data_IF_611568330312
#
_entry.id   IF_611568330312
#
_cell.length_a   1.000
_cell.length_b   1.000
_cell.length_c   1.000
_cell.angle_alpha   90.00
_cell.angle_beta   90.00
_cell.angle_gamma   90.00
#
_symmetry.space_group_name_H-M   'P 1'
#
loop_
_entity.id
_entity.type
_entity.pdbx_description
1 polymer ?
#
# COMPACT_ATOMS: atom_id res chain seq x y z
N UNK A 1 5.23 30.69 28.32
CA UNK A 1 6.26 31.12 27.90
C UNK A 1 6.40 29.21 26.92
N UNK A 2 6.74 28.48 26.90
CA UNK A 2 7.16 27.43 25.77
C UNK A 2 5.98 27.44 25.10
N UNK A 3 4.24 27.47 25.07
CA UNK A 3 3.71 27.53 23.96
C UNK A 3 3.68 29.10 22.85
N UNK A 4 4.07 30.06 23.27
CA UNK A 4 4.45 30.79 22.57
C UNK A 4 5.97 30.64 21.96
N UNK A 5 7.23 30.14 22.28
CA UNK A 5 8.05 29.94 21.77
C UNK A 5 7.79 28.59 20.70
N UNK A 6 6.91 27.74 20.96
CA UNK A 6 6.54 26.32 19.94
C UNK A 6 5.41 27.18 19.04
N UNK A 7 4.69 28.43 19.15
CA UNK A 7 3.92 29.07 18.05
C UNK A 7 4.84 29.55 17.33
N UNK A 8 5.76 30.44 17.65
CA UNK A 8 6.81 31.13 16.64
C UNK A 8 7.61 30.40 16.22
N UNK A 9 8.06 29.07 16.51
CA UNK A 9 9.19 28.30 15.45
C UNK A 9 8.10 28.06 14.78
N UNK A 10 7.39 26.99 15.11
CA UNK A 10 6.74 26.12 14.46
C UNK A 10 5.79 26.54 13.23
N UNK A 11 5.65 27.56 13.32
CA UNK A 11 3.43 28.40 12.45
C UNK A 11 4.64 29.84 12.07
N UNK A 12 5.20 30.75 13.05
CA UNK A 12 5.58 32.23 12.63
C UNK A 12 6.76 32.45 11.95
N UNK A 13 7.41 31.75 12.56
CA UNK A 13 8.93 31.82 11.69
C UNK A 13 8.83 31.19 9.82
N UNK A 14 7.39 30.18 9.87
CA UNK A 14 7.75 29.35 8.83
C UNK A 14 6.39 30.17 7.94
N UNK A 15 5.58 30.92 8.71
CA UNK A 15 3.89 31.20 7.40
C UNK A 15 4.47 31.96 6.13
N UNK A 16 5.26 32.71 5.71
CA UNK A 16 5.98 32.65 4.42
C UNK A 16 5.70 31.79 3.42
N UNK A 17 6.10 30.67 4.28
CA UNK A 17 6.13 28.99 3.03
C UNK A 17 5.05 28.65 3.71
N UNK A 18 4.64 28.51 4.62
CA UNK A 18 3.36 27.96 4.92
C UNK A 18 1.85 28.39 4.47
N UNK A 19 1.86 29.74 4.69
CA UNK A 19 0.96 30.22 3.55
C UNK A 19 0.83 29.85 1.93
N UNK A 20 1.81 30.05 1.16
CA UNK A 20 1.30 29.36 0.02
C UNK A 20 1.19 28.30 -0.15
N UNK A 21 1.81 27.01 0.49
CA UNK A 21 1.30 26.04 0.37
C UNK A 21 -0.54 25.88 0.58
N UNK A 22 -1.06 26.57 1.84
CA UNK A 22 -1.85 26.52 2.25
C UNK A 22 -3.05 26.82 1.20
N UNK A 23 -2.37 27.80 1.07
CA UNK A 23 -3.26 28.63 -0.96
C UNK A 23 -3.13 27.74 -1.81
N UNK A 24 -2.20 27.07 -2.28
CA UNK A 24 -2.43 26.36 -3.44
C UNK A 24 -2.90 25.04 -2.81
N UNK A 25 -3.21 24.41 -2.06
CA UNK A 25 -3.72 23.16 -1.30
C UNK A 25 -5.20 23.42 -0.88
N UNK A 26 -5.36 24.53 -1.11
CA UNK A 26 -7.40 25.43 -0.85
C UNK A 26 -7.52 25.58 -2.05
N UNK A 27 -6.63 25.88 -3.64
CA UNK A 27 -7.08 26.08 -4.79
C UNK A 27 -7.47 24.52 -5.27
N UNK A 28 -7.01 23.65 -5.58
CA UNK A 28 -6.96 22.40 -5.37
C UNK A 28 -7.60 21.53 -5.02
N UNK A 29 -8.17 21.77 -3.46
CA UNK A 29 -8.58 20.80 -2.97
C UNK A 29 -10.08 21.72 -2.70
N UNK A 30 -11.30 20.47 -3.11
CA UNK A 30 -12.48 21.20 -3.06
C UNK A 30 -12.79 21.91 -1.56
N UNK A 31 -13.65 22.77 -1.65
CA UNK A 31 -13.72 23.28 0.15
C UNK A 31 -15.03 22.12 0.22
N UNK A 32 -15.75 21.27 0.10
CA UNK A 32 -16.72 20.62 1.10
C UNK A 32 -15.75 19.42 1.63
N UNK A 33 -14.53 19.15 0.50
CA UNK A 33 -13.85 18.02 1.64
C UNK A 33 -13.08 18.79 2.25
N UNK A 34 -12.59 20.22 2.55
CA UNK A 34 -11.81 20.95 3.19
C UNK A 34 -13.16 20.74 4.98
N UNK A 35 -13.87 21.30 4.75
CA UNK A 35 -14.72 21.43 6.21
C UNK A 35 -15.07 20.63 6.96
N UNK A 36 -15.00 19.32 6.19
CA UNK A 36 -15.02 18.01 7.42
C UNK A 36 -14.05 17.11 7.71
N UNK A 37 -13.06 17.46 7.81
CA UNK A 37 -11.66 16.87 8.06
C UNK A 37 -11.03 17.11 9.15
N UNK A 38 -11.10 15.81 10.46
CA UNK A 38 -9.89 16.28 11.29
C UNK A 38 -8.20 16.60 10.73
N UNK A 39 -7.81 16.71 11.18
CA UNK A 39 -5.82 16.79 10.88
C UNK A 39 -5.29 15.02 10.43
N UNK A 40 -5.92 14.55 11.49
CA UNK A 40 -5.83 13.23 11.44
C UNK A 40 -5.98 12.11 9.82
N UNK A 41 -7.60 12.69 9.41
CA UNK A 41 -8.07 12.50 8.39
C UNK A 41 -7.15 12.40 6.87
N UNK A 42 -6.73 14.02 7.15
CA UNK A 42 -6.03 14.71 6.15
C UNK A 42 -4.64 13.93 5.87
N UNK A 43 -3.84 13.46 7.17
CA UNK A 43 -2.88 13.15 7.19
C UNK A 43 -2.89 11.56 6.45
N UNK A 44 -3.72 11.09 6.57
CA UNK A 44 -3.95 9.81 6.95
C UNK A 44 -4.46 9.50 5.01
N UNK A 45 -5.15 10.65 4.36
CA UNK A 45 -5.02 10.37 2.88
C UNK A 45 -3.66 10.97 2.15
N UNK A 46 -2.94 12.15 2.83
CA UNK A 46 -1.96 12.10 2.32
C UNK A 46 -0.68 11.03 2.11
N UNK A 47 -0.43 10.09 3.71
CA UNK A 47 0.32 9.54 3.61
C UNK A 47 -0.39 8.09 3.93
N UNK A 48 -1.49 8.16 3.68
CA UNK A 48 -1.85 6.57 3.84
C UNK A 48 -2.24 6.27 5.17
N UNK A 49 -3.13 5.31 5.66
CA UNK A 49 -3.68 4.94 6.91
C UNK A 49 -2.03 4.78 7.65
N UNK A 50 -2.27 4.73 9.05
CA UNK A 50 -1.14 4.07 10.13
C UNK A 50 -2.10 2.35 10.70
N UNK A 51 -1.64 1.90 10.90
CA UNK A 51 -1.97 0.86 10.86
C UNK A 51 -0.85 -0.14 11.81
N UNK A 52 -1.28 -0.98 13.49
CA UNK A 52 0.13 -2.00 13.12
C UNK A 52 -0.19 -3.25 12.11
N UNK A 53 0.41 -3.95 12.46
CA UNK A 53 1.26 -5.17 11.46
C UNK A 53 0.13 -6.17 11.47
N UNK A 54 -0.62 -6.38 12.37
CA UNK A 54 -2.15 -7.21 12.03
C UNK A 54 -3.49 -6.65 11.36
N UNK A 55 -3.03 -5.85 11.67
CA UNK A 55 -4.43 -4.61 11.12
C UNK A 55 -3.75 -4.13 9.67
N UNK A 56 -2.98 -3.58 9.44
CA UNK A 56 -2.59 -3.89 8.02
C UNK A 56 -2.25 -5.11 7.00
N UNK A 57 -1.75 -6.45 7.71
CA UNK A 57 -1.67 -7.64 7.16
C UNK A 57 -3.26 -7.95 6.59
N UNK A 58 -4.58 -7.90 7.49
CA UNK A 58 -6.19 -7.52 7.80
C UNK A 58 -6.35 -7.08 6.85
N UNK A 59 -6.47 -5.86 6.20
CA UNK A 59 -6.39 -4.56 5.52
C UNK A 59 -6.01 -4.90 3.99
N UNK A 60 -4.92 -5.43 3.81
CA UNK A 60 -3.93 -6.07 2.48
C UNK A 60 -4.63 -7.14 2.02
N UNK A 61 -5.02 -7.84 2.94
CA UNK A 61 -5.71 -9.20 2.63
C UNK A 61 -7.42 -8.92 2.36
N UNK A 62 -8.18 -8.04 2.65
CA UNK A 62 -9.45 -7.80 2.58
C UNK A 62 -9.35 -7.64 0.96
N UNK A 63 -8.48 -6.60 0.76
CA UNK A 63 -8.52 -5.72 -0.47
C UNK A 63 -7.82 -6.65 -1.42
N UNK A 64 -7.63 -7.96 -1.22
CA UNK A 64 -7.37 -8.75 -2.21
C UNK A 64 -7.75 -9.47 -2.99
N UNK A 65 -7.79 -9.71 -4.33
CA UNK A 65 -8.71 -10.69 -5.24
C UNK A 65 -7.68 -11.63 -5.96
N UNK A 66 -8.26 -12.63 -5.97
CA UNK A 66 -7.81 -13.94 -6.67
C UNK A 66 -7.93 -14.47 -7.99
N UNK A 67 -6.84 -14.36 -8.98
CA UNK A 67 -7.19 -14.84 -10.08
C UNK A 67 -7.08 -16.12 -10.73
N UNK A 68 -7.50 -17.31 -10.73
CA UNK A 68 -7.51 -18.38 -11.50
C UNK A 68 -7.03 -19.14 -9.95
N UNK A 69 -7.29 -18.71 -9.13
CA UNK A 69 -6.54 -19.12 -7.89
C UNK A 69 -7.80 -19.08 -6.73
N UNK A 70 -7.33 -19.63 -5.43
CA UNK A 70 -8.28 -19.17 -4.33
C UNK A 70 -7.48 -18.94 -3.09
N UNK A 71 -7.98 -18.58 -1.84
CA UNK A 71 -7.13 -18.07 -0.88
C UNK A 71 -6.82 -19.32 0.08
N UNK A 72 -7.27 -20.48 -0.54
CA UNK A 72 -7.49 -21.86 0.37
C UNK A 72 -6.42 -22.59 -0.47
N UNK A 73 -5.66 -21.98 -1.29
CA UNK A 73 -4.59 -22.39 -2.41
C UNK A 73 -3.31 -22.94 -1.64
N UNK A 74 -2.61 -23.84 -1.62
CA UNK A 74 -1.41 -23.61 -0.88
C UNK A 74 -0.23 -22.51 -1.21
N UNK A 75 -0.15 -22.17 -2.01
CA UNK A 75 1.02 -21.27 -2.36
C UNK A 75 0.34 -19.89 -1.82
N UNK A 76 -1.21 -19.57 -2.08
CA UNK A 76 -1.49 -18.58 -1.04
C UNK A 76 -1.41 -18.21 0.30
N UNK A 77 -1.92 -19.44 0.61
CA UNK A 77 -1.48 -19.74 2.17
C UNK A 77 0.02 -19.47 2.46
N UNK A 78 1.17 -19.94 2.14
CA UNK A 78 2.35 -19.89 2.19
C UNK A 78 2.33 -18.05 2.16
N UNK A 79 2.31 -17.68 0.49
CA UNK A 79 1.85 -16.25 0.78
C UNK A 79 1.58 -15.23 2.08
N UNK A 80 0.76 -15.67 2.50
CA UNK A 80 0.25 -14.70 3.63
C UNK A 80 0.48 -15.08 4.80
N UNK A 81 0.83 -16.96 5.20
CA UNK A 81 2.31 -16.82 5.72
C UNK A 81 3.22 -15.81 6.01
N UNK A 82 4.68 -15.41 4.92
CA UNK A 82 5.36 -14.89 4.88
C UNK A 82 5.26 -13.24 4.66
N UNK A 83 4.13 -13.18 4.07
CA UNK A 83 3.29 -11.43 4.66
C UNK A 83 3.51 -11.12 6.26
N UNK A 84 2.78 -12.17 7.31
CA UNK A 84 2.07 -11.90 8.48
C UNK A 84 3.12 -12.65 9.40
N UNK A 85 4.57 -12.89 8.75
CA UNK A 85 5.66 -13.09 9.61
C UNK A 85 6.95 -11.52 9.62
N UNK A 86 6.61 -10.58 8.49
CA UNK A 86 7.28 -9.58 9.03
C UNK A 86 6.78 -8.47 9.59
N UNK A 87 8.03 -8.28 10.21
CA UNK A 87 8.28 -6.54 10.92
C UNK A 87 7.18 -5.50 9.66
N UNK A 88 7.19 -4.32 10.68
CA UNK A 88 6.02 -3.19 10.25
C UNK A 88 6.68 -2.42 9.38
N UNK A 89 8.06 -2.37 9.33
CA UNK A 89 9.24 -1.87 8.48
C UNK A 89 9.39 -2.52 6.75
N UNK A 90 9.35 -4.02 7.47
CA UNK A 90 9.48 -4.88 6.50
C UNK A 90 8.19 -5.06 5.15
N UNK A 91 7.04 -5.26 6.03
CA UNK A 91 5.49 -4.86 5.49
C UNK A 91 5.69 -3.80 4.62
N UNK A 92 6.08 -2.70 4.79
CA UNK A 92 6.09 -1.33 4.57
C UNK A 92 6.76 -1.64 3.09
N UNK A 93 7.76 -1.70 3.30
CA UNK A 93 8.85 -2.03 2.19
C UNK A 93 7.51 -3.36 1.17
N UNK A 94 7.75 -4.41 1.63
CA UNK A 94 7.00 -5.29 0.66
C UNK A 94 5.83 -4.52 0.12
N UNK A 95 4.72 -3.93 0.81
CA UNK A 95 3.82 -3.48 0.20
C UNK A 95 4.05 -2.49 -0.77
N UNK A 96 5.33 -1.49 -0.89
CA UNK A 96 5.57 -0.50 -1.75
C UNK A 96 5.80 -0.97 -2.89
N UNK A 97 6.86 -2.31 -2.66
CA UNK A 97 7.10 -3.24 -3.77
C UNK A 97 6.02 -3.90 -4.45
N UNK A 98 4.73 -4.41 -4.13
CA UNK A 98 3.90 -5.18 -4.49
C UNK A 98 3.32 -4.14 -4.94
N UNK A 99 3.10 -3.14 -4.66
CA UNK A 99 1.43 -1.86 -5.20
C UNK A 99 2.13 -0.64 -5.40
N UNK A 100 3.76 -0.20 -5.37
CA UNK A 100 3.72 1.17 -5.87
C UNK A 100 3.30 2.41 -4.39
N UNK A 101 2.28 1.66 -3.97
CA UNK A 101 1.89 2.27 -2.88
C UNK A 101 3.23 2.27 -1.29
N UNK A 102 3.39 3.75 -1.01
CA UNK A 102 4.12 4.32 0.12
C UNK A 102 3.29 3.15 1.76
N UNK A 103 1.80 3.24 1.29
CA UNK A 103 0.99 2.95 2.82
C UNK A 103 -0.43 2.43 1.89
N UNK A 104 -1.13 1.86 2.98
CA UNK A 104 -2.45 1.44 2.68
C UNK A 104 -3.38 2.87 2.40
N UNK A 105 -3.53 2.81 0.54
CA UNK A 105 -4.60 3.73 0.54
C UNK A 105 -6.17 4.16 1.38
N UNK A 106 -6.31 5.18 1.70
CA UNK A 106 -7.66 5.52 2.47
C UNK A 106 -8.73 5.35 1.32
N UNK A 107 -8.21 5.19 -0.09
CA UNK A 107 -9.19 5.42 -1.29
C UNK A 107 -9.73 3.43 -1.81
N UNK A 108 -10.66 3.60 -2.26
CA UNK A 108 -10.67 2.19 -2.92
C UNK A 108 -9.68 1.92 -3.94
N UNK A 109 -9.04 0.51 -3.48
CA UNK A 109 -7.67 -0.08 -4.30
C UNK A 109 -8.31 -1.65 -4.11
N UNK A 110 -7.29 -2.45 -4.83
CA UNK A 110 -7.42 -3.91 -5.30
C UNK A 110 -5.83 -4.12 -5.17
N UNK A 111 -5.92 -5.34 -4.23
CA UNK A 111 -4.37 -6.03 -4.93
C UNK A 111 -5.00 -7.24 -6.05
N UNK A 112 -4.12 -8.12 -6.43
CA UNK A 112 -4.58 -8.80 -7.10
C UNK A 112 -3.58 -10.37 -6.95
N UNK A 113 -3.59 -11.52 -6.50
CA UNK A 113 -2.73 -12.47 -6.72
C UNK A 113 -3.17 -13.22 -8.15
N UNK A 114 -2.06 -14.01 -8.42
CA UNK A 114 -2.58 -14.92 -9.62
C UNK A 114 -1.23 -15.83 -9.41
N UNK A 115 -1.57 -17.09 -9.33
CA UNK A 115 -0.55 -18.22 -9.76
C UNK A 115 -0.39 -18.83 -10.34
N UNK A 116 1.09 -18.82 -10.57
CA UNK A 116 1.21 -19.60 -11.87
C UNK A 116 2.26 -20.81 -11.82
N UNK A 117 2.36 -21.34 -12.88
CA UNK A 117 2.81 -22.95 -12.54
C UNK A 117 4.61 -22.84 -12.71
N UNK A 118 5.15 -22.10 -13.26
CA UNK A 118 6.11 -21.44 -13.11
C UNK A 118 7.25 -21.49 -11.69
N UNK A 119 7.48 -22.59 -11.40
CA UNK A 119 8.22 -22.59 -9.96
C UNK A 119 9.39 -22.15 -10.10
N UNK A 120 10.17 -22.43 -11.11
CA UNK A 120 11.84 -21.91 -11.06
C UNK A 120 11.91 -20.21 -11.02
N UNK A 121 10.72 -19.44 -11.83
CA UNK A 121 10.84 -18.02 -11.32
C UNK A 121 10.76 -17.94 -9.81
N UNK A 122 11.00 -16.21 -9.65
CA UNK A 122 10.87 -15.97 -8.87
C UNK A 122 9.61 -14.88 -9.21
N UNK A 123 8.61 -14.59 -7.45
CA UNK A 123 7.49 -13.65 -8.15
C UNK A 123 7.94 -12.10 -8.64
N UNK A 124 6.81 -12.27 -9.37
CA UNK A 124 6.98 -10.71 -10.17
C UNK A 124 5.69 -10.08 -9.95
N UNK A 125 5.89 -8.54 -10.23
CA UNK A 125 4.57 -7.48 -9.93
C UNK A 125 4.15 -6.60 -10.90
N UNK A 126 2.92 -7.06 -11.83
CA UNK A 126 3.03 -5.79 -12.70
C UNK A 126 1.88 -4.83 -11.93
N UNK A 127 2.86 -3.28 -11.54
CA UNK A 127 2.10 -2.12 -10.81
C UNK A 127 1.15 -1.24 -11.89
N UNK A 128 1.17 -1.52 -13.10
CA UNK A 128 0.93 -1.00 -14.52
C UNK A 128 -0.79 -1.67 -14.43
N UNK A 129 -1.17 -1.03 -13.66
CA UNK A 129 -2.81 -0.24 -13.79
C UNK A 129 -3.80 -1.50 -15.14
N UNK A 130 -4.06 -2.78 -14.74
CA UNK A 130 -4.95 -3.12 -15.72
C UNK A 130 -6.25 -2.70 -15.63
N UNK A 131 -6.76 -2.16 -16.95
CA UNK A 131 -7.91 -1.92 -16.58
C UNK A 131 -9.19 -3.20 -16.57
N UNK A 132 -9.22 -3.52 -15.41
CA UNK A 132 -10.63 -4.75 -15.28
C UNK A 132 -11.65 -4.15 -16.22
N UNK A 133 -12.53 -4.72 -17.35
CA UNK A 133 -13.53 -4.06 -18.25
C UNK A 133 -14.80 -4.65 -17.60
N UNK A 134 -14.81 -4.91 -15.85
CA UNK A 134 -16.02 -4.95 -15.73
C UNK A 134 -16.72 -4.13 -15.28
N UNK A 135 -18.22 -3.54 -15.14
CA UNK A 135 -18.11 -2.42 -14.44
C UNK A 135 -18.08 -2.25 -13.05
N UNK A 136 -17.48 -3.59 -12.34
CA UNK A 136 -17.43 -3.23 -10.42
C UNK A 136 -15.81 -2.48 -11.09
N UNK A 137 -14.99 -2.62 -11.53
CA UNK A 137 -13.54 -2.34 -11.25
C UNK A 137 -12.90 -1.49 -12.22
N UNK A 138 -13.64 -0.83 -12.98
CA UNK A 138 -13.47 0.27 -14.20
C UNK A 138 -12.27 1.37 -13.66
N UNK A 139 -11.40 1.55 -13.38
CA UNK A 139 -10.51 2.65 -13.44
C UNK A 139 -10.19 2.47 -11.88
N UNK A 140 -9.83 1.18 -11.58
CA UNK A 140 -9.66 0.47 -10.00
C UNK A 140 -8.06 -0.07 -10.56
N UNK A 141 -7.25 1.10 -9.48
CA UNK A 141 -5.87 0.74 -9.68
C UNK A 141 -5.62 -1.05 -8.96
N UNK A 142 -5.17 -1.89 -9.93
CA UNK A 142 -4.90 -3.50 -9.45
C UNK A 142 -3.30 -3.75 -9.54
N UNK A 143 -2.63 -3.49 -8.79
CA UNK A 143 -1.30 -4.04 -8.71
C UNK A 143 -1.45 -5.77 -8.70
N UNK A 144 -0.85 -5.91 -9.42
CA UNK A 144 -0.78 -7.70 -9.65
C UNK A 144 0.67 -8.54 -9.19
N UNK A 145 0.59 -9.58 -8.15
CA UNK A 145 1.41 -11.05 -8.00
C UNK A 145 1.34 -11.35 -9.08
N UNK A 146 2.29 -12.50 -9.46
CA UNK A 146 2.55 -13.10 -10.39
C UNK A 146 3.27 -14.18 -9.28
N UNK A 147 2.46 -15.19 -8.83
CA UNK A 147 3.24 -15.78 -7.43
C UNK A 147 3.22 -17.31 -7.80
N UNK A 148 4.66 -17.44 -8.14
CA UNK A 148 4.68 -19.12 -8.36
C UNK A 148 4.23 -20.18 -7.62
N UNK A 149 3.55 -21.35 -8.20
CA UNK A 149 2.90 -22.43 -7.08
C UNK A 149 4.03 -22.72 -6.34
N UNK A 150 4.84 -22.43 -5.25
CA UNK A 150 5.95 -22.97 -4.69
C UNK A 150 5.29 -23.81 -3.40
N UNK A 151 6.28 -24.75 -3.59
CA UNK A 151 6.01 -26.31 -2.80
C UNK A 151 6.24 -25.99 -1.11
N UNK A 152 6.70 -24.72 -0.37
CA UNK A 152 7.29 -24.67 0.75
C UNK A 152 7.43 -22.97 1.13
N UNK A 153 7.67 -22.69 2.42
CA UNK A 153 7.77 -21.35 2.88
C UNK A 153 9.36 -21.03 2.59
N UNK A 154 10.02 -21.96 3.17
CA UNK A 154 11.47 -21.73 2.88
C UNK A 154 11.84 -21.13 1.11
N UNK A 155 11.37 -22.11 -0.14
CA UNK A 155 11.16 -21.90 -1.24
C UNK A 155 10.69 -19.80 -1.69
N UNK A 156 9.73 -20.23 -1.40
CA UNK A 156 8.74 -18.82 -1.23
C UNK A 156 9.89 -17.57 -0.59
N UNK A 157 10.16 -17.60 0.66
CA UNK A 157 11.01 -16.18 1.31
C UNK A 157 12.32 -16.40 0.62
N UNK A 158 13.34 -17.45 0.38
CA UNK A 158 14.52 -16.88 -0.71
C UNK A 158 14.18 -15.91 -1.95
N UNK A 159 12.85 -16.67 -2.62
CA UNK A 159 12.21 -16.36 -3.91
C UNK A 159 12.00 -15.07 -3.89
N UNK A 160 11.04 -14.55 -3.03
CA UNK A 160 10.83 -13.21 -3.02
C UNK A 160 12.28 -12.16 -2.50
N UNK A 161 13.21 -12.69 -1.54
CA UNK A 161 14.36 -12.07 -1.54
C UNK A 161 15.05 -11.21 -2.99
N UNK A 162 15.61 -12.84 -3.76
CA UNK A 162 16.03 -12.26 -5.07
C UNK A 162 15.07 -11.23 -5.71
N UNK A 163 13.61 -11.42 -5.64
CA UNK A 163 13.03 -10.50 -6.50
C UNK A 163 12.26 -9.24 -6.23
N UNK A 164 12.97 -8.84 -4.88
CA UNK A 164 12.93 -7.34 -3.85
C UNK A 164 14.46 -7.12 -4.61
N UNK A 165 15.30 -7.69 -4.10
CA UNK A 165 16.72 -7.10 -4.28
C UNK A 165 17.08 -7.17 -5.49
N UNK A 166 16.69 -7.90 -6.75
CA UNK A 166 16.31 -7.37 -8.44
C UNK A 166 15.97 -5.97 -8.83
N UNK A 167 14.77 -5.85 -7.60
CA UNK A 167 13.79 -4.66 -8.47
C UNK A 167 14.74 -3.32 -7.44
N UNK A 168 15.86 -3.34 -6.66
CA UNK A 168 16.34 -1.99 -5.93
C UNK A 168 17.70 -1.45 -6.61
#
# INVERSE_FOLDING_TARGET
FAEAVARKALAQNLQPHLGLIIEEFQRVVPRHVQQGLAWQQVRDRVSGRRLDPEAFVREWRDRTTYQSCSEADESVRLWWGYVSERTAEELSRLFSWCTGFAAIPVTAWKFQIKVVDDVVRCPTINTCMTDDPSAANRGVKMPTIYLPAYDSQATLARKMEWAIAGAS
#
